data_IF_667661842517
#
_entry.id   IF_667661842517
#
_cell.length_a   1.000
_cell.length_b   1.000
_cell.length_c   1.000
_cell.angle_alpha   90.00
_cell.angle_beta   90.00
_cell.angle_gamma   90.00
#
_symmetry.space_group_name_H-M   'P 1'
#
loop_
_entity.id
_entity.type
_entity.pdbx_description
1 polymer ?
#
# COMPACT_ATOMS: atom_id res chain seq x y z
N UNK A 1 19.17 -11.79 -14.45
CA UNK A 1 18.46 -10.84 -14.29
C UNK A 1 18.81 -10.86 -12.78
N UNK A 2 19.05 -9.19 -12.08
CA UNK A 2 19.17 -8.93 -10.68
C UNK A 2 18.20 -8.46 -10.20
N UNK A 3 17.07 -9.90 -9.37
CA UNK A 3 16.32 -8.92 -8.40
C UNK A 3 16.81 -7.65 -7.35
N UNK A 4 16.51 -6.52 -7.54
CA UNK A 4 17.32 -5.57 -6.26
C UNK A 4 16.41 -5.98 -5.05
N UNK A 5 17.15 -6.11 -3.84
CA UNK A 5 16.68 -6.53 -2.56
C UNK A 5 15.48 -6.17 -2.20
N UNK A 6 14.46 -6.32 -1.57
CA UNK A 6 13.45 -5.36 -1.43
C UNK A 6 13.58 -4.53 0.06
N UNK A 7 13.28 -2.91 -0.57
CA UNK A 7 12.87 -1.80 0.22
C UNK A 7 12.40 -2.10 1.25
N UNK A 8 12.62 -1.75 3.05
CA UNK A 8 11.39 -2.24 4.36
C UNK A 8 11.75 -0.80 4.38
N UNK A 9 10.16 -0.03 4.51
CA UNK A 9 10.22 0.95 4.82
C UNK A 9 9.10 1.22 6.02
N UNK A 10 9.07 1.87 6.95
CA UNK A 10 8.57 2.51 7.87
C UNK A 10 7.54 2.96 7.40
N UNK A 11 6.37 3.38 8.05
CA UNK A 11 5.51 4.40 7.79
C UNK A 11 4.60 4.70 9.34
N UNK A 12 3.85 5.72 9.03
CA UNK A 12 2.72 6.55 10.36
C UNK A 12 1.24 6.77 9.47
N UNK A 13 0.43 6.54 10.24
CA UNK A 13 -1.03 6.95 9.54
C UNK A 13 -0.92 8.01 9.94
N UNK A 14 -1.04 9.13 9.23
CA UNK A 14 -1.13 10.59 9.45
C UNK A 14 -2.86 10.95 9.28
N UNK A 15 -3.36 10.64 8.72
CA UNK A 15 -4.81 10.53 8.77
C UNK A 15 -5.82 9.66 8.43
N UNK A 16 -7.02 9.20 9.21
CA UNK A 16 -7.74 8.16 8.85
C UNK A 16 -9.16 8.58 9.23
N UNK A 17 -10.02 9.01 7.76
CA UNK A 17 -11.46 8.68 7.35
C UNK A 17 -12.32 7.59 6.85
N UNK A 18 -13.09 7.42 7.99
CA UNK A 18 -13.82 6.21 7.87
C UNK A 18 -15.40 6.75 7.35
N UNK A 19 -15.62 6.14 6.40
CA UNK A 19 -17.93 5.84 6.26
C UNK A 19 -17.91 4.55 6.48
N UNK A 20 -18.79 4.06 6.91
CA UNK A 20 -19.72 3.03 6.74
C UNK A 20 -20.74 3.14 5.39
N UNK A 21 -20.97 1.46 5.13
CA UNK A 21 -22.11 1.67 3.77
C UNK A 21 -22.79 0.25 4.13
N UNK A 22 -22.75 -0.38 5.27
CA UNK A 22 -23.63 -1.43 5.31
C UNK A 22 -24.78 -1.49 6.44
N UNK A 23 -25.76 -2.51 5.89
CA UNK A 23 -26.79 -2.15 7.17
C UNK A 23 -26.13 -2.02 8.58
N UNK A 24 -27.22 -1.15 9.05
CA UNK A 24 -26.98 -1.14 10.63
C UNK A 24 -27.02 -2.59 11.51
N UNK A 25 -26.30 -2.91 12.73
CA UNK A 25 -26.86 -4.35 13.50
C UNK A 25 -26.21 -5.50 12.67
N UNK A 26 -25.90 -5.54 11.50
CA UNK A 26 -25.31 -6.58 10.65
C UNK A 26 -24.20 -7.01 10.99
N UNK A 27 -23.83 -8.64 10.90
CA UNK A 27 -22.52 -8.94 11.81
C UNK A 27 -21.39 -8.64 10.55
N UNK A 28 -21.79 -8.45 9.04
CA UNK A 28 -20.58 -7.90 8.42
C UNK A 28 -21.00 -6.61 8.34
N UNK A 29 -19.38 -5.98 8.80
CA UNK A 29 -19.22 -4.10 8.58
C UNK A 29 -18.74 -4.24 7.17
N UNK A 30 -19.11 -3.14 6.65
CA UNK A 30 -18.34 -2.45 5.33
C UNK A 30 -18.19 -0.93 5.63
N UNK A 31 -16.99 -0.23 5.62
CA UNK A 31 -16.69 0.13 5.06
C UNK A 31 -15.52 0.83 4.25
N UNK A 32 -15.98 2.81 3.62
CA UNK A 32 -15.00 3.03 2.18
C UNK A 32 -13.91 3.63 3.81
N UNK A 33 -13.00 4.15 3.56
CA UNK A 33 -11.77 4.64 3.97
C UNK A 33 -11.01 5.50 3.20
N UNK A 34 -10.32 6.82 3.79
CA UNK A 34 -9.62 7.64 3.51
C UNK A 34 -8.23 7.35 4.36
N UNK A 35 -6.95 6.75 3.94
CA UNK A 35 -5.64 7.07 4.44
C UNK A 35 -5.00 7.85 4.45
N UNK A 36 -4.36 8.68 5.24
CA UNK A 36 -2.87 9.29 4.82
C UNK A 36 -1.56 8.62 5.41
N UNK A 37 -0.85 8.29 4.76
CA UNK A 37 0.34 7.80 4.74
C UNK A 37 1.73 8.64 5.02
N UNK A 38 2.76 8.69 5.89
CA UNK A 38 3.98 9.09 6.22
C UNK A 38 4.89 8.06 6.22
N UNK A 39 5.68 8.44 4.75
CA UNK A 39 6.98 7.33 4.86
C UNK A 39 8.73 8.24 5.56
N UNK A 40 9.29 7.43 6.29
CA UNK A 40 10.45 8.10 6.36
C UNK A 40 12.00 6.48 5.90
N UNK A 41 12.97 7.24 5.73
CA UNK A 41 14.72 6.45 5.35
C UNK A 41 14.07 6.43 3.78
N UNK A 42 14.81 4.94 3.53
CA UNK A 42 15.19 4.25 1.83
C UNK A 42 13.66 5.16 1.37
N UNK A 43 12.43 5.36 1.57
CA UNK A 43 11.38 5.91 1.19
C UNK A 43 10.94 6.98 1.81
N UNK A 44 11.00 8.23 1.48
CA UNK A 44 10.67 9.31 2.01
C UNK A 44 9.50 9.78 1.39
N UNK A 45 8.74 10.67 1.67
CA UNK A 45 7.07 10.81 0.99
C UNK A 45 6.05 10.29 1.75
N UNK A 46 4.62 11.17 1.34
CA UNK A 46 3.36 10.79 1.58
C UNK A 46 2.38 9.62 0.50
N UNK A 47 1.41 9.03 0.93
CA UNK A 47 0.83 8.68 0.28
C UNK A 47 -0.60 8.86 0.39
N UNK A 48 -1.84 8.89 -0.36
CA UNK A 48 -3.13 8.82 0.49
C UNK A 48 -3.82 7.50 -0.56
N UNK A 49 -4.56 6.71 0.29
CA UNK A 49 -5.60 5.65 -0.31
C UNK A 49 -6.32 5.83 0.11
N UNK A 50 -7.76 5.01 -0.58
CA UNK A 50 -8.57 4.85 -0.49
C UNK A 50 -9.14 3.42 -0.80
N UNK A 51 -9.83 2.60 0.77
CA UNK A 51 -9.83 1.78 0.98
C UNK A 51 -11.59 1.01 0.82
N UNK A 52 -11.79 -0.38 0.49
CA UNK A 52 -12.90 -0.96 0.73
C UNK A 52 -12.74 -1.66 2.07
N UNK A 53 -13.35 -1.93 3.08
CA UNK A 53 -13.03 -2.43 4.17
C UNK A 53 -14.13 -3.57 4.13
N UNK A 54 -14.26 -5.08 4.63
CA UNK A 54 -15.28 -5.87 5.04
C UNK A 54 -15.00 -6.67 6.24
N UNK A 55 -15.19 -6.35 7.42
CA UNK A 55 -15.26 -6.67 8.69
C UNK A 55 -16.23 -7.93 9.34
N UNK A 56 -15.92 -9.06 10.41
CA UNK A 56 -16.82 -9.19 11.36
C UNK A 56 -15.53 -9.86 11.91
N UNK A 57 -16.39 -10.60 13.36
CA UNK A 57 -15.86 -11.19 14.77
C UNK A 57 -14.59 -12.42 14.40
N UNK A 58 -14.90 -12.59 13.06
CA UNK A 58 -13.54 -13.69 13.16
C UNK A 58 -12.34 -13.34 12.34
N UNK A 59 -12.96 -11.99 11.12
CA UNK A 59 -12.00 -11.93 10.11
C UNK A 59 -12.17 -10.74 9.28
N UNK A 60 -11.15 -9.92 9.07
CA UNK A 60 -11.22 -8.54 7.89
C UNK A 60 -10.82 -9.11 7.05
N UNK A 61 -10.84 -7.98 5.68
CA UNK A 61 -9.97 -7.35 4.88
C UNK A 61 -9.96 -6.35 3.92
N UNK A 62 -9.60 -6.41 2.88
CA UNK A 62 -9.41 -4.98 2.31
C UNK A 62 -8.83 -4.85 0.82
N UNK A 63 -9.25 -3.72 -0.07
CA UNK A 63 -8.94 -3.80 -1.17
C UNK A 63 -8.38 -2.11 -1.20
N UNK A 64 -7.77 -1.68 -2.14
CA UNK A 64 -6.88 -0.18 -2.06
C UNK A 64 -6.47 0.47 -3.52
N UNK A 65 -6.81 1.38 -3.68
CA UNK A 65 -5.62 1.78 -4.88
C UNK A 65 -5.32 3.16 -3.75
N UNK A 66 -4.05 3.57 -4.14
CA UNK A 66 -2.87 3.91 -2.75
C UNK A 66 -2.24 4.69 -3.96
N UNK A 67 -1.72 6.27 -3.87
CA UNK A 67 -0.78 6.85 -4.67
C UNK A 67 0.15 7.85 -3.98
N UNK A 68 1.32 7.27 -4.05
CA UNK A 68 2.32 7.47 -3.26
C UNK A 68 3.23 8.81 -3.84
N UNK A 69 3.70 9.91 -3.09
CA UNK A 69 4.64 10.79 -3.91
C UNK A 69 5.40 11.18 -2.71
N UNK A 70 6.81 11.43 -3.58
CA UNK A 70 7.82 10.79 -2.55
C UNK A 70 9.30 10.51 -3.36
N UNK A 71 9.89 10.47 -2.52
CA UNK A 71 11.53 9.63 -3.10
C UNK A 71 11.99 8.08 -2.93
N UNK A 72 12.38 7.54 -3.45
CA UNK A 72 12.80 6.04 -3.15
C UNK A 72 13.87 5.92 -3.50
N UNK A 73 15.07 5.53 -2.58
CA UNK A 73 16.65 5.93 -2.79
C UNK A 73 16.82 7.11 -3.22
N UNK A 74 17.17 7.10 -4.23
CA UNK A 74 17.48 8.74 -4.79
C UNK A 74 16.82 9.00 -5.78
N UNK A 75 15.74 8.31 -6.30
CA UNK A 75 14.29 8.70 -7.03
C UNK A 75 13.49 8.76 -7.14
N UNK A 76 12.98 10.73 -7.56
CA UNK A 76 12.03 11.39 -7.00
C UNK A 76 11.00 11.29 -8.05
N UNK A 77 10.04 11.05 -7.39
CA UNK A 77 8.38 11.01 -8.30
C UNK A 77 7.04 10.66 -7.59
N UNK A 78 6.32 9.60 -8.28
CA UNK A 78 5.03 9.17 -8.23
C UNK A 78 4.83 7.65 -8.61
N UNK A 79 3.85 7.32 -7.90
CA UNK A 79 3.17 6.03 -8.44
C UNK A 79 1.74 5.62 -7.92
N UNK A 80 0.76 4.58 -8.50
CA UNK A 80 0.19 4.10 -8.07
C UNK A 80 0.36 3.10 -7.53
N UNK A 81 -0.24 2.44 -6.02
CA UNK A 81 -0.01 0.97 -5.24
C UNK A 81 -1.68 0.52 -5.88
N UNK A 82 -2.39 -0.80 -6.54
CA UNK A 82 -3.12 -1.67 -6.32
C UNK A 82 -2.80 -2.66 -4.88
N UNK A 83 -3.21 -2.53 -4.02
CA UNK A 83 -2.89 -3.57 -2.53
C UNK A 83 -4.48 -3.77 -2.32
N UNK A 84 -4.24 -4.90 -1.15
CA UNK A 84 -5.21 -5.79 -0.03
C UNK A 84 -4.95 -7.07 0.46
N UNK A 85 -5.86 -6.74 1.63
CA UNK A 85 -5.26 -8.41 2.56
C UNK A 85 -6.34 -8.92 2.88
N UNK A 86 -6.03 -9.81 3.69
CA UNK A 86 -6.81 -10.78 4.64
C UNK A 86 -6.35 -11.04 6.21
N UNK A 87 -7.01 -11.19 6.96
CA UNK A 87 -6.99 -11.30 8.23
C UNK A 87 -7.39 -12.16 8.82
N UNK A 88 -7.33 -13.38 8.85
CA UNK A 88 -7.43 -14.85 8.72
C UNK A 88 -6.69 -15.59 10.10
N UNK A 89 -6.72 -14.63 11.42
CA UNK A 89 -5.70 -15.40 12.55
C UNK A 89 -4.13 -15.44 11.84
N UNK A 90 -3.56 -16.87 11.94
CA UNK A 90 -2.18 -17.04 11.54
C UNK A 90 -2.12 -16.74 9.56
N UNK A 91 -3.50 -17.30 9.18
CA UNK A 91 -3.08 -17.08 7.68
C UNK A 91 -3.12 -15.98 7.11
N UNK A 92 -3.05 -14.78 7.61
CA UNK A 92 -2.96 -13.23 7.45
C UNK A 92 -1.85 -13.17 6.27
N UNK A 93 -2.40 -12.59 5.23
CA UNK A 93 -2.16 -12.13 4.14
C UNK A 93 -2.02 -10.68 3.63
N UNK A 94 -1.11 -10.27 2.81
CA UNK A 94 -0.89 -9.15 2.09
C UNK A 94 -0.92 -8.86 0.65
N UNK A 95 -1.22 -8.64 -0.14
CA UNK A 95 -0.91 -8.60 -1.78
C UNK A 95 -0.71 -7.29 -2.03
N UNK A 96 0.11 -6.82 -3.12
CA UNK A 96 0.30 -5.17 -3.71
C UNK A 96 1.03 -5.25 -5.28
N UNK A 97 0.81 -4.30 -6.41
CA UNK A 97 1.34 -4.54 -7.19
C UNK A 97 1.48 -2.91 -7.58
N UNK A 98 2.33 -2.26 -7.74
CA UNK A 98 2.41 -0.82 -8.60
C UNK A 98 1.49 -1.14 -9.48
N UNK A 99 0.79 0.01 -10.37
CA UNK A 99 -0.18 -0.12 -11.69
C UNK A 99 1.05 0.12 -12.31
N UNK A 100 1.00 -0.55 -14.22
CA UNK A 100 1.82 -0.36 -14.66
C UNK A 100 1.44 0.74 -15.03
N UNK A 101 2.89 1.83 -15.43
CA UNK A 101 2.37 3.25 -16.27
C UNK A 101 2.12 4.20 -15.53
N UNK A 102 1.97 4.03 -14.19
CA UNK A 102 1.53 4.92 -13.28
C UNK A 102 2.83 5.75 -12.41
N UNK A 103 3.93 5.19 -12.48
CA UNK A 103 5.54 6.11 -12.34
C UNK A 103 5.59 7.10 -12.87
N UNK A 104 5.90 8.21 -12.30
CA UNK A 104 6.36 9.52 -12.83
C UNK A 104 7.29 10.07 -12.39
N UNK A 105 8.24 10.89 -13.24
CA UNK A 105 9.33 11.70 -12.76
C UNK A 105 10.74 10.63 -12.94
N UNK A 106 11.22 10.55 -11.88
CA UNK A 106 12.60 9.40 -12.04
C UNK A 106 12.15 8.18 -11.30
N UNK A 107 10.95 7.83 -11.23
CA UNK A 107 10.04 6.59 -11.15
C UNK A 107 9.28 6.07 -12.21
N UNK A 108 9.77 7.01 -13.79
CA UNK A 108 8.64 6.72 -14.37
C UNK A 108 9.39 4.95 -15.08
N UNK A 109 8.48 4.50 -15.30
CA UNK A 109 8.97 3.09 -15.93
C UNK A 109 8.94 1.85 -14.79
N UNK A 110 8.62 2.55 -13.78
CA UNK A 110 9.20 1.59 -11.79
C UNK A 110 7.62 0.42 -12.24
N UNK A 111 8.08 -0.56 -12.19
CA UNK A 111 7.41 -1.55 -11.79
C UNK A 111 7.54 -2.47 -10.28
N UNK A 112 6.61 -3.09 -9.66
CA UNK A 112 6.70 -3.26 -8.62
C UNK A 112 5.96 -4.43 -7.63
N UNK A 113 5.88 -5.11 -6.59
CA UNK A 113 4.96 -5.78 -5.88
C UNK A 113 5.34 -4.78 -4.28
N UNK A 114 4.19 -4.99 -3.86
CA UNK A 114 4.29 -4.00 -2.29
C UNK A 114 3.40 -4.95 -1.17
N UNK A 115 3.63 -4.81 -0.23
CA UNK A 115 3.64 -5.58 0.68
C UNK A 115 3.66 -4.58 2.09
N UNK A 116 2.25 -4.97 2.48
CA UNK A 116 1.79 -4.19 3.92
C UNK A 116 1.39 -4.55 4.55
N UNK A 117 2.61 -4.69 5.76
CA UNK A 117 2.16 -5.14 7.82
C UNK A 117 2.56 -4.58 9.14
N UNK A 118 1.79 -5.17 9.50
CA UNK A 118 1.65 -4.95 10.89
C UNK A 118 2.33 -4.82 11.61
N UNK A 119 3.51 -5.06 12.76
CA UNK A 119 3.78 -5.69 13.38
C UNK A 119 4.03 -5.06 14.93
N UNK A 120 4.90 -5.30 16.05
CA UNK A 120 5.12 -5.21 17.39
C UNK A 120 6.08 -4.15 16.99
N UNK A 121 6.66 -3.52 16.36
CA UNK A 121 7.44 -2.19 16.23
C UNK A 121 6.71 -0.96 15.36
N UNK A 122 5.56 -1.53 14.60
CA UNK A 122 4.42 -0.48 13.89
C UNK A 122 4.30 -1.03 12.37
N UNK A 123 4.06 0.34 11.44
CA UNK A 123 3.30 -0.19 10.08
C UNK A 123 5.03 -0.39 8.99
N UNK A 124 4.64 -1.06 8.64
CA UNK A 124 6.20 -1.66 7.68
C UNK A 124 5.41 -1.46 6.16
N UNK A 125 6.46 -0.91 4.98
CA UNK A 125 5.88 -1.31 3.61
C UNK A 125 7.07 -2.00 2.93
N UNK A 126 7.56 -3.09 2.46
CA UNK A 126 7.96 -3.74 1.96
C UNK A 126 8.08 -3.65 0.57
N UNK A 127 8.77 -3.08 -0.14
CA UNK A 127 8.67 -2.64 -1.83
C UNK A 127 9.82 -3.59 -2.40
N UNK A 128 9.12 -4.37 -3.37
CA UNK A 128 10.05 -4.80 -5.08
C UNK A 128 9.94 -4.15 -5.87
N UNK A 129 11.23 -3.61 -6.08
CA UNK A 129 11.08 -2.47 -7.29
C UNK A 129 11.93 -3.48 -8.73
N UNK A 130 11.70 -2.80 -10.20
CA UNK A 130 12.49 -3.02 -11.34
C UNK A 130 11.82 -2.33 -12.34
N UNK A 131 12.81 -1.53 -13.15
CA UNK A 131 12.34 -0.56 -13.81
C UNK A 131 12.81 -1.14 -15.51
N UNK A 132 11.53 -0.77 -16.20
CA UNK A 132 11.83 -1.52 -17.62
C UNK A 132 12.38 -0.60 -18.14
N UNK A 133 13.09 -0.26 -19.24
CA UNK A 133 13.72 0.46 -20.25
C UNK A 133 12.28 0.61 -21.50
N UNK A 134 12.33 1.80 -22.04
CA UNK A 134 11.19 2.48 -22.62
C UNK A 134 11.04 1.75 -24.16
N UNK A 135 12.77 1.29 -24.15
CA UNK A 135 13.27 0.35 -25.48
C UNK A 135 12.74 -0.67 -25.87
N UNK A 136 11.29 -1.12 -25.49
CA UNK A 136 10.73 -2.39 -26.15
C UNK A 136 9.71 -2.04 -27.00
#
# INVERSE_FOLDING_TARGET
MIEDAPIIAPFEIAGWEQQPYGDEGERNELAQVTVTKIFTGDIEGQSVARLLMAGNPAGAGYLASEIFTGVVGTRSGSFVVQHGGLVDGADAHSFGSIVPGSGTGELAGVRGEAIYANNEEGHTLTLTLRFVDESA
#
